data_IF_499230642676
#
_entry.id   IF_499230642676
#
_cell.length_a   1.000
_cell.length_b   1.000
_cell.length_c   1.000
_cell.angle_alpha   90.00
_cell.angle_beta   90.00
_cell.angle_gamma   90.00
#
_symmetry.space_group_name_H-M   'P 1'
#
loop_
_entity.id
_entity.type
_entity.pdbx_description
1 polymer ?
#
# COMPACT_ATOMS: atom_id res chain seq x y z
N UNK A 1 1.92 -1.44 -22.31
CA UNK A 1 2.66 -1.08 -21.32
C UNK A 1 1.75 -0.60 -20.11
N UNK A 2 0.84 -0.12 -20.44
CA UNK A 2 0.15 0.98 -19.62
C UNK A 2 -0.58 -0.19 -18.58
N UNK A 3 -1.69 -0.50 -19.04
CA UNK A 3 -2.36 -2.07 -18.52
C UNK A 3 -1.24 -2.67 -17.37
N UNK A 4 -0.38 -3.11 -17.73
CA UNK A 4 0.51 -4.25 -16.75
C UNK A 4 0.97 -2.80 -15.68
N UNK A 5 0.67 -1.34 -15.79
CA UNK A 5 1.61 -0.39 -15.17
C UNK A 5 0.12 0.24 -14.15
N UNK A 6 -0.45 0.39 -14.45
CA UNK A 6 -2.24 0.26 -14.00
C UNK A 6 -2.73 -1.08 -12.79
N UNK A 7 -2.12 -2.45 -13.40
CA UNK A 7 -2.99 -3.02 -12.80
C UNK A 7 -1.48 -3.43 -11.77
N UNK A 8 -0.30 -3.41 -11.84
CA UNK A 8 0.51 -3.68 -10.94
C UNK A 8 0.32 -2.45 -9.78
N UNK A 9 -0.22 -1.21 -10.06
CA UNK A 9 -0.53 -0.66 -9.08
C UNK A 9 -1.53 -0.59 -8.26
N UNK A 10 -2.62 -1.21 -8.89
CA UNK A 10 -4.42 -1.65 -8.26
C UNK A 10 -4.06 -2.84 -6.89
N UNK A 11 -2.76 -3.65 -7.68
CA UNK A 11 -3.03 -4.70 -6.73
C UNK A 11 -2.03 -4.12 -5.84
N UNK A 12 -1.12 -3.15 -5.97
CA UNK A 12 0.02 -2.41 -4.87
C UNK A 12 -0.81 -1.81 -4.03
N UNK A 13 -2.30 -1.07 -4.22
CA UNK A 13 -2.73 -0.31 -3.67
C UNK A 13 -4.19 -1.25 -2.41
N UNK A 14 -4.45 -2.19 -3.22
CA UNK A 14 -5.26 -3.42 -2.42
C UNK A 14 -4.40 -3.63 -1.74
N UNK A 15 -2.83 -4.21 -1.75
CA UNK A 15 -2.03 -5.00 -1.07
C UNK A 15 -2.01 -3.75 0.28
N UNK A 16 -1.58 -2.63 -0.12
CA UNK A 16 -1.55 -1.51 0.93
C UNK A 16 -2.52 -1.71 1.98
N UNK A 17 -3.71 -1.31 1.37
CA UNK A 17 -4.84 -1.55 1.88
C UNK A 17 -5.24 -2.28 2.79
N UNK A 18 -4.88 -3.60 3.16
CA UNK A 18 -4.87 -5.32 3.69
C UNK A 18 -3.89 -5.06 4.29
N UNK A 19 -2.05 -4.68 4.44
CA UNK A 19 -1.33 -4.66 5.35
C UNK A 19 -1.94 -3.26 6.37
N UNK A 20 -2.03 -2.53 5.79
CA UNK A 20 -3.02 -1.33 6.82
C UNK A 20 -3.73 -1.46 7.79
N UNK A 21 -4.99 -2.44 7.18
CA UNK A 21 -6.01 -2.45 7.86
C UNK A 21 -5.54 -4.30 9.06
N UNK A 22 -4.28 -4.59 9.08
CA UNK A 22 -3.74 -5.77 9.50
C UNK A 22 -3.44 -5.19 10.20
N UNK A 23 -2.49 -3.62 10.76
CA UNK A 23 -1.79 -3.02 11.36
C UNK A 23 -2.69 -2.54 12.31
N UNK A 24 -3.76 -2.18 11.81
CA UNK A 24 -5.22 -1.67 12.80
C UNK A 24 -5.93 -2.90 13.62
N UNK A 25 -5.67 -3.99 13.45
CA UNK A 25 -6.05 -5.24 14.11
C UNK A 25 -4.95 -5.56 15.08
N UNK A 26 -3.50 -5.51 14.32
CA UNK A 26 -2.28 -5.71 15.69
C UNK A 26 -2.39 -4.35 16.75
N UNK A 27 -3.03 -3.16 16.44
CA UNK A 27 -3.02 -2.70 17.46
C UNK A 27 -4.58 -3.18 18.80
N UNK A 28 -5.14 -3.39 17.74
CA UNK A 28 -6.81 -4.00 18.87
C UNK A 28 -6.00 -5.00 19.66
N UNK A 29 -4.87 -6.43 19.55
CA UNK A 29 -3.98 -7.20 20.18
C UNK A 29 -3.06 -6.42 20.91
N UNK A 30 -2.82 -5.00 20.78
CA UNK A 30 -1.82 -4.67 21.81
C UNK A 30 -0.33 -5.05 21.05
N UNK A 31 -0.47 -5.41 20.01
CA UNK A 31 1.18 -5.71 19.60
C UNK A 31 1.41 -4.98 18.85
N UNK A 32 2.04 -3.60 19.46
CA UNK A 32 2.44 -2.01 18.91
C UNK A 32 3.84 -2.35 18.27
N UNK A 33 4.20 -3.19 18.42
CA UNK A 33 5.46 -3.53 17.37
C UNK A 33 5.01 -4.03 15.74
N UNK A 34 4.30 -4.96 16.30
CA UNK A 34 3.56 -5.15 14.22
C UNK A 34 2.94 -4.10 13.58
N UNK A 35 2.36 -3.52 14.75
CA UNK A 35 1.34 -2.76 14.44
C UNK A 35 2.14 -1.63 13.90
N UNK A 36 2.96 -1.13 13.92
CA UNK A 36 4.00 0.20 13.72
C UNK A 36 4.62 -0.72 12.47
N UNK A 37 5.20 -2.01 12.32
CA UNK A 37 6.21 -2.76 11.32
C UNK A 37 4.58 -2.48 9.72
N UNK A 38 3.80 -3.09 10.26
CA UNK A 38 2.76 -3.11 9.36
C UNK A 38 2.02 -1.83 8.84
N UNK A 39 2.22 -0.95 9.41
CA UNK A 39 2.07 0.68 9.13
C UNK A 39 3.13 0.99 7.98
N UNK A 40 3.97 1.05 8.53
CA UNK A 40 5.38 1.34 7.84
C UNK A 40 5.37 1.06 6.55
N UNK A 41 5.07 -0.50 6.60
CA UNK A 41 5.21 -1.28 5.23
C UNK A 41 4.05 -1.09 4.49
N UNK A 42 2.95 -0.83 5.16
CA UNK A 42 1.18 -0.49 4.28
C UNK A 42 1.76 1.06 3.55
N UNK A 43 1.96 2.20 4.31
CA UNK A 43 2.43 3.23 4.08
C UNK A 43 3.39 2.76 2.63
N UNK A 44 4.63 2.49 2.64
CA UNK A 44 5.75 2.00 1.46
C UNK A 44 4.99 1.99 0.14
N UNK A 45 4.03 0.87 0.34
CA UNK A 45 2.94 0.01 -0.61
C UNK A 45 2.37 1.26 -1.25
N UNK A 46 1.35 2.16 -0.42
CA UNK A 46 0.54 3.02 -0.50
C UNK A 46 1.66 4.21 -1.67
N UNK A 47 2.87 4.32 -1.59
CA UNK A 47 3.45 5.28 -1.95
C UNK A 47 3.87 4.59 -3.80
N UNK A 48 3.88 3.42 -3.40
CA UNK A 48 4.87 2.96 -4.69
C UNK A 48 3.57 2.69 -5.45
N UNK A 49 1.98 1.97 -4.75
CA UNK A 49 0.89 2.53 -5.79
C UNK A 49 0.73 3.84 -6.64
N UNK A 50 0.81 4.90 -5.76
CA UNK A 50 0.51 6.15 -6.47
C UNK A 50 1.62 6.56 -7.12
N UNK A 51 2.93 6.33 -7.26
CA UNK A 51 3.42 6.47 -8.34
C UNK A 51 3.43 5.61 -9.49
N UNK A 52 2.96 4.59 -9.65
CA UNK A 52 2.63 3.75 -10.48
C UNK A 52 1.04 4.10 -11.24
N UNK A 53 0.55 4.53 -10.32
CA UNK A 53 -1.13 4.87 -10.58
C UNK A 53 -0.99 6.36 -11.40
N UNK A 54 -0.25 7.14 -10.58
CA UNK A 54 0.00 8.32 -11.33
C UNK A 54 0.15 8.88 -12.76
N UNK A 55 -1.03 9.64 -13.51
CA UNK A 55 -1.20 10.03 -14.70
C UNK A 55 0.53 10.54 -15.38
N UNK A 56 0.75 10.01 -16.37
CA UNK A 56 2.21 10.87 -17.27
C UNK A 56 1.29 11.42 -17.76
N UNK A 57 0.87 12.71 -17.56
CA UNK A 57 0.71 14.28 -18.07
C UNK A 57 1.83 14.42 -18.33
N UNK A 58 2.18 14.24 -19.60
CA UNK A 58 3.69 14.92 -20.13
C UNK A 58 4.29 13.84 -20.95
N UNK A 59 3.50 12.87 -21.95
CA UNK A 59 4.07 12.26 -22.88
C UNK A 59 2.71 12.21 -23.88
#
# INVERSE_FOLDING_TARGET
>A
MSWLREGSGGLLLLSAAATLFHGVLQLRGHDYVAAIVLVVIGLALLGAAVELLRPSTGE
#
